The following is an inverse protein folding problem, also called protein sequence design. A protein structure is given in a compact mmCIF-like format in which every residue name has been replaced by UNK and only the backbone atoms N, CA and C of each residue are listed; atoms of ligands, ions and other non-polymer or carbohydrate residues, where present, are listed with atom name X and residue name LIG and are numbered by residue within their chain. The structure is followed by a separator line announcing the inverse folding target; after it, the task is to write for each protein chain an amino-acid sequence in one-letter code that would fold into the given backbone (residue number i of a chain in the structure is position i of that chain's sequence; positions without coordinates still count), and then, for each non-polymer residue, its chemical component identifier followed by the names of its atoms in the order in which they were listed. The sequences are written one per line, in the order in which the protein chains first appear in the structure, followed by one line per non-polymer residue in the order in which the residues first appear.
data_IF_090416510876
#
_entry.id   IF_090416510876
#
_cell.length_a   1.000
_cell.length_b   1.000
_cell.length_c   1.000
_cell.angle_alpha   90.00
_cell.angle_beta   90.00
_cell.angle_gamma   90.00
#
_symmetry.space_group_name_H-M   'P 1'
#
loop_
_entity.id
_entity.type
_entity.pdbx_description
1 polymer ?
#
# COMPACT_ATOMS: atom_id res chain seq x y z
N UNK A 1 31.87 14.86 -9.20
CA UNK A 1 30.96 16.21 -8.26
C UNK A 1 30.20 15.43 -7.27
N UNK A 2 30.17 15.89 -6.09
CA UNK A 2 29.83 15.59 -4.51
C UNK A 2 28.13 15.10 -4.91
N UNK A 3 27.75 14.15 -4.27
CA UNK A 3 26.93 13.72 -4.41
C UNK A 3 25.79 14.38 -3.60
N UNK A 4 24.14 13.98 -3.80
CA UNK A 4 22.91 14.91 -3.36
C UNK A 4 23.16 15.29 -2.29
N UNK A 5 23.52 13.79 -1.51
CA UNK A 5 23.43 14.02 0.11
C UNK A 5 24.84 14.62 0.40
N UNK A 6 26.20 14.77 -0.16
CA UNK A 6 26.82 15.81 0.90
C UNK A 6 26.57 16.98 0.68
N UNK A 7 25.57 17.79 0.04
CA UNK A 7 24.96 18.80 -0.23
C UNK A 7 23.68 19.47 1.11
N UNK A 8 23.39 18.23 1.86
CA UNK A 8 23.06 18.49 3.02
C UNK A 8 23.96 18.94 4.01
N UNK A 9 23.52 20.10 4.80
CA UNK A 9 24.32 21.30 5.65
C UNK A 9 23.50 20.80 6.57
N UNK A 10 21.98 20.91 6.85
CA UNK A 10 21.18 21.33 8.32
C UNK A 10 20.15 20.43 8.37
N UNK A 11 19.62 20.89 9.52
CA UNK A 11 18.36 19.71 9.60
C UNK A 11 17.15 19.85 8.53
N UNK A 12 16.49 18.88 8.54
CA UNK A 12 15.30 18.67 7.61
C UNK A 12 14.30 19.92 8.01
N UNK A 13 13.93 21.05 7.04
CA UNK A 13 12.67 21.55 7.54
C UNK A 13 11.29 21.09 7.28
N UNK A 14 10.72 19.99 6.54
CA UNK A 14 10.04 18.66 6.69
C UNK A 14 9.94 17.42 6.59
N UNK A 15 9.19 17.14 7.27
CA UNK A 15 9.30 15.02 7.17
C UNK A 15 7.81 14.59 7.03
N UNK A 16 7.48 13.97 6.04
CA UNK A 16 6.53 13.18 5.78
C UNK A 16 6.66 11.28 6.00
N UNK A 17 6.14 11.42 7.23
CA UNK A 17 6.31 9.54 7.47
C UNK A 17 5.22 8.94 6.78
N UNK A 18 5.24 7.54 6.22
CA UNK A 18 3.89 6.74 6.11
C UNK A 18 5.01 5.76 6.55
N UNK A 19 3.53 4.52 7.81
CA UNK A 19 3.82 3.34 8.23
C UNK A 19 2.78 2.41 7.81
N UNK A 20 2.70 1.39 7.64
CA UNK A 20 2.08 0.67 7.29
C UNK A 20 1.95 -1.07 8.00
N UNK A 21 0.82 -1.44 8.57
CA UNK A 21 1.11 -2.58 9.19
C UNK A 21 0.00 -3.22 9.04
N UNK A 22 0.42 -4.84 8.86
CA UNK A 22 -0.75 -5.64 8.44
C UNK A 22 -1.14 -6.21 9.37
N UNK A 23 -2.70 -6.45 10.39
CA UNK A 23 -2.86 -7.63 11.25
C UNK A 23 -3.51 -8.44 10.56
N UNK A 24 -3.77 -10.33 10.73
CA UNK A 24 -4.46 -10.98 10.31
C UNK A 24 -5.34 -11.21 10.98
N UNK A 25 -6.85 -11.29 10.38
CA UNK A 25 -8.15 -11.46 10.87
C UNK A 25 -8.52 -12.84 10.74
N UNK A 26 -8.30 -13.54 9.60
CA UNK A 26 -9.06 -14.81 9.84
C UNK A 26 -7.66 -15.43 8.22
N UNK A 27 -7.97 -16.71 8.15
CA UNK A 27 -7.45 -17.28 7.29
C UNK A 27 -7.27 -16.66 5.73
N UNK A 28 -8.42 -15.86 5.81
CA UNK A 28 -8.56 -15.21 4.25
C UNK A 28 -8.82 -13.69 4.47
N UNK A 29 -8.48 -13.33 5.30
CA UNK A 29 -8.73 -12.01 5.40
C UNK A 29 -7.50 -11.24 6.56
N UNK A 30 -6.94 -10.08 6.06
CA UNK A 30 -6.42 -9.09 6.74
C UNK A 30 -6.86 -7.56 6.95
N UNK A 31 -6.38 -7.10 8.54
CA UNK A 31 -6.22 -5.82 8.33
C UNK A 31 -5.19 -4.96 7.96
N UNK A 32 -5.28 -4.01 7.68
CA UNK A 32 -4.10 -3.11 7.00
C UNK A 32 -3.89 -1.73 7.85
N UNK A 33 -3.00 -1.59 8.52
CA UNK A 33 -3.77 0.06 9.06
C UNK A 33 -2.02 0.81 8.58
N UNK A 34 -2.61 1.67 7.85
CA UNK A 34 -1.48 2.85 7.61
C UNK A 34 -1.72 4.18 8.37
N UNK A 35 -0.67 4.60 8.52
CA UNK A 35 -0.81 6.11 9.06
C UNK A 35 0.33 7.01 8.15
N UNK A 36 -0.05 8.06 7.86
CA UNK A 36 0.80 9.11 7.42
C UNK A 36 0.78 10.45 8.72
N UNK A 37 2.13 10.69 8.72
CA UNK A 37 2.47 11.83 9.67
C UNK A 37 3.12 12.84 8.87
N UNK A 38 2.91 14.49 8.47
CA UNK A 38 3.52 15.55 8.25
C UNK A 38 4.00 16.80 9.74
N UNK A 39 5.21 16.52 9.55
CA UNK A 39 5.69 17.55 10.40
C UNK A 39 6.68 18.63 10.00
N UNK A 40 6.55 19.99 10.49
CA UNK A 40 7.19 21.08 10.18
C UNK A 40 7.97 21.34 11.00
N UNK A 41 9.20 21.25 11.10
CA UNK A 41 10.42 21.57 11.70
C UNK A 41 11.20 23.20 12.33
N UNK A 42 10.09 24.01 11.13
CA UNK A 42 10.73 25.53 11.28
C UNK A 42 9.02 26.13 11.50
N UNK A 43 9.03 27.45 12.02
CA UNK A 43 8.23 27.90 12.23
C UNK A 43 7.23 28.61 10.52
N UNK A 44 6.18 29.09 10.21
CA UNK A 44 5.68 29.33 9.00
C UNK A 44 5.00 30.42 9.18
N UNK A 45 4.50 31.37 8.08
CA UNK A 45 3.98 32.11 7.54
C UNK A 45 2.45 31.63 6.99
N UNK A 46 1.25 31.82 7.56
CA UNK A 46 -0.11 31.44 6.71
C UNK A 46 -0.29 32.40 5.90
N UNK A 47 -1.47 32.19 5.39
CA UNK A 47 -2.19 32.87 3.95
C UNK A 47 -2.47 34.53 4.50
N UNK A 48 -2.69 34.51 5.52
CA UNK A 48 -3.06 35.89 6.06
C UNK A 48 -1.67 36.39 7.19
N UNK A 49 -0.71 35.69 6.92
CA UNK A 49 0.44 36.44 7.38
C UNK A 49 1.21 36.68 8.52
N UNK A 50 -0.01 35.15 9.06
CA UNK A 50 0.26 34.93 10.86
C UNK A 50 1.30 33.90 11.08
N UNK A 51 2.07 34.37 12.26
CA UNK A 51 3.33 32.95 12.17
C UNK A 51 2.48 32.19 13.01
N UNK A 52 2.98 31.18 12.47
CA UNK A 52 2.32 29.61 13.33
C UNK A 52 3.64 28.58 13.32
N UNK A 53 3.75 27.85 14.29
CA UNK A 53 4.47 27.35 15.01
C UNK A 53 4.96 25.96 14.80
N UNK A 54 6.20 25.48 14.26
CA UNK A 54 6.80 23.98 14.43
C UNK A 54 5.85 23.57 14.78
N UNK A 55 5.92 22.19 14.19
CA UNK A 55 4.74 20.64 14.68
C UNK A 55 4.01 19.90 13.59
N UNK A 56 3.19 18.72 13.89
CA UNK A 56 2.77 18.10 13.33
C UNK A 56 1.58 18.87 12.59
N UNK A 57 1.49 19.07 11.15
CA UNK A 57 0.43 19.90 10.73
C UNK A 57 -1.00 18.56 9.94
N UNK A 58 -0.36 17.01 9.81
CA UNK A 58 -1.28 15.83 9.35
C UNK A 58 -0.87 15.05 10.31
N UNK A 59 -1.92 14.34 10.62
CA UNK A 59 -1.62 13.26 11.44
C UNK A 59 -3.41 12.33 10.62
N UNK A 60 -3.21 10.92 10.52
CA UNK A 60 -4.13 10.36 9.41
C UNK A 60 -3.53 9.07 9.25
N UNK A 61 -5.10 8.10 9.97
CA UNK A 61 -4.85 6.71 9.95
C UNK A 61 -5.90 5.74 8.93
N UNK A 62 -5.55 5.13 8.41
CA UNK A 62 -6.34 4.46 7.18
C UNK A 62 -6.43 2.96 7.96
N UNK A 63 -7.87 2.65 7.75
CA UNK A 63 -7.75 1.16 8.21
C UNK A 63 -8.29 0.41 7.00
N UNK A 64 -8.03 -1.15 6.36
CA UNK A 64 -8.52 -1.06 5.23
C UNK A 64 -8.83 -2.80 5.67
N UNK A 65 -10.17 -3.22 5.58
CA UNK A 65 -10.21 -4.48 5.47
C UNK A 65 -10.08 -5.31 4.10
N UNK A 66 -9.15 -6.28 3.86
CA UNK A 66 -8.40 -6.46 2.60
C UNK A 66 -9.17 -8.58 2.70
N UNK A 67 -9.36 -8.92 1.64
CA UNK A 67 -9.84 -10.02 1.41
C UNK A 67 -10.44 -10.66 0.13
N UNK A 68 -10.70 -11.93 -0.05
CA UNK A 68 -11.52 -12.64 -1.23
C UNK A 68 -10.28 -12.41 -2.68
N UNK A 69 -11.15 -13.12 -3.81
CA UNK A 69 -10.24 -13.91 -4.93
C UNK A 69 -11.12 -13.79 -6.17
N UNK A 70 -10.83 -12.68 -6.65
CA UNK A 70 -9.84 -11.08 -6.58
C UNK A 70 -9.95 -10.67 -5.74
N UNK A 71 -8.46 -10.01 -4.68
CA UNK A 71 -8.20 -9.69 -3.77
C UNK A 71 -9.22 -8.08 -3.97
N UNK A 72 -9.94 -7.72 -2.83
CA UNK A 72 -10.48 -6.58 -2.89
C UNK A 72 -10.34 -6.34 -1.47
N UNK A 73 -11.09 -4.49 -1.33
CA UNK A 73 -11.29 -3.91 -0.14
C UNK A 73 -12.66 -4.08 0.09
N UNK A 74 -12.80 -4.57 1.69
CA UNK A 74 -14.48 -5.20 2.00
C UNK A 74 -14.90 -4.40 3.05
N UNK A 75 -13.68 -3.60 3.28
CA UNK A 75 -14.25 -2.21 3.93
C UNK A 75 -13.09 -1.19 4.40
N UNK A 76 -13.16 -0.09 4.47
CA UNK A 76 -11.94 0.99 4.96
C UNK A 76 -12.80 2.07 5.78
N UNK A 77 -11.87 2.41 6.94
CA UNK A 77 -12.33 3.74 7.71
C UNK A 77 -11.10 4.33 7.83
N UNK A 78 -11.32 5.93 8.36
CA UNK A 78 -10.28 6.45 8.56
C UNK A 78 -10.39 7.44 9.87
N UNK A 79 -9.63 7.93 10.64
CA UNK A 79 -9.40 9.07 11.31
C UNK A 79 -8.32 10.24 10.85
N UNK A 80 -8.72 11.35 11.32
CA UNK A 80 -7.67 12.59 11.28
C UNK A 80 -7.31 12.99 12.53
N UNK A 81 -6.83 12.39 13.47
CA UNK A 81 -6.22 13.11 14.48
C UNK A 81 -5.75 14.90 14.74
N UNK A 82 -5.02 14.87 13.14
CA UNK A 82 -4.39 15.88 13.51
C UNK A 82 -4.58 16.17 11.97
N UNK A 83 -5.03 17.78 11.73
CA UNK A 83 -5.39 18.53 10.23
C UNK A 83 -4.89 19.64 10.45
N UNK A 84 -4.63 20.83 9.45
CA UNK A 84 -4.40 21.88 9.19
C UNK A 84 -5.60 23.20 9.07
N UNK A 85 -7.44 22.52 8.99
CA UNK A 85 -8.22 23.12 9.10
C UNK A 85 -8.97 22.02 9.24
N UNK A 86 -10.22 22.15 10.27
CA UNK A 86 -11.62 21.76 10.54
C UNK A 86 -12.45 21.14 9.42
N UNK A 87 -12.54 21.68 8.60
CA UNK A 87 -13.31 21.37 6.96
C UNK A 87 -12.51 20.15 6.72
N UNK A 88 -11.53 19.95 7.01
CA UNK A 88 -10.45 18.63 6.10
C UNK A 88 -11.09 17.52 7.16
N UNK A 89 -11.66 17.66 8.10
CA UNK A 89 -12.73 16.37 8.71
C UNK A 89 -13.78 15.96 7.73
N UNK A 90 -14.43 16.71 6.89
CA UNK A 90 -15.45 16.43 5.81
C UNK A 90 -15.12 15.70 4.90
N UNK A 91 -14.06 15.49 4.64
CA UNK A 91 -13.65 14.35 3.81
C UNK A 91 -13.54 13.11 4.24
N UNK A 92 -13.23 12.91 5.30
CA UNK A 92 -13.17 11.37 6.03
C UNK A 92 -14.19 10.73 5.77
N UNK A 93 -15.30 10.57 5.38
CA UNK A 93 -16.49 9.78 4.86
C UNK A 93 -16.44 9.70 3.74
N UNK A 94 -15.39 10.06 2.41
CA UNK A 94 -15.11 9.65 1.05
C UNK A 94 -14.42 8.34 1.19
N UNK A 95 -13.61 8.13 2.35
CA UNK A 95 -12.70 6.74 2.07
C UNK A 95 -13.76 5.81 1.86
N UNK A 96 -15.27 5.55 2.13
CA UNK A 96 -16.28 4.66 1.88
C UNK A 96 -16.61 3.99 1.00
N UNK A 97 -16.03 5.16 -0.04
CA UNK A 97 -16.57 5.19 -1.52
C UNK A 97 -15.42 3.91 -2.70
N UNK A 98 -14.18 3.41 -1.96
CA UNK A 98 -13.49 2.79 -2.34
C UNK A 98 -14.13 1.17 -1.93
N UNK A 99 -14.82 1.24 -1.13
CA UNK A 99 -15.88 -0.98 -0.68
C UNK A 99 -16.15 -1.09 -1.93
N UNK A 100 -15.27 -2.56 -1.93
CA UNK A 100 -15.30 -3.06 -3.44
C UNK A 100 -14.87 -2.99 -4.29
N UNK A 101 -13.60 -1.90 -3.85
CA UNK A 101 -12.82 -1.81 -4.96
C UNK A 101 -11.59 -3.43 -5.60
N UNK A 102 -11.84 -3.86 -6.58
CA UNK A 102 -10.60 -4.92 -6.18
C UNK A 102 -9.18 -4.19 -6.75
N UNK A 103 -8.47 -4.62 -6.09
CA UNK A 103 -6.98 -4.38 -6.20
C UNK A 103 -6.25 -4.98 -7.27
N UNK A 104 -5.83 -4.09 -8.52
CA UNK A 104 -5.68 -5.08 -9.36
C UNK A 104 -4.56 -3.40 -10.34
N UNK A 105 -4.28 -4.04 -11.52
CA UNK A 105 -4.26 -3.37 -12.37
C UNK A 105 -5.38 -1.56 -12.85
N UNK A 106 -4.75 -0.77 -13.01
CA UNK A 106 -5.65 0.62 -12.98
C UNK A 106 -6.26 1.48 -11.35
N UNK A 107 -5.84 0.47 -10.55
CA UNK A 107 -6.70 0.18 -9.10
C UNK A 107 -6.42 2.21 -8.79
N UNK A 108 -4.82 2.59 -8.89
CA UNK A 108 -4.19 3.85 -8.19
C UNK A 108 -5.45 4.92 -9.24
N UNK A 109 -6.12 4.62 -10.34
CA UNK A 109 -6.72 5.38 -11.32
C UNK A 109 -8.13 5.90 -10.77
N UNK A 110 -8.80 4.64 -10.66
CA UNK A 110 -10.23 4.21 -9.60
C UNK A 110 -10.26 5.05 -8.77
N UNK A 111 -9.34 5.17 -7.53
CA UNK A 111 -9.19 5.42 -6.54
C UNK A 111 -8.70 7.20 -6.51
N UNK A 112 -8.22 7.78 -7.41
CA UNK A 112 -8.04 9.51 -7.95
C UNK A 112 -9.30 9.44 -8.26
N UNK A 113 -9.77 8.71 -9.25
CA UNK A 113 -11.77 9.12 -9.11
C UNK A 113 -12.47 9.15 -8.41
N UNK A 114 -12.52 7.89 -7.51
CA UNK A 114 -13.25 8.35 -6.46
C UNK A 114 -13.35 8.95 -5.56
N UNK A 115 -12.37 9.53 -5.06
CA UNK A 115 -11.52 10.33 -3.97
C UNK A 115 -10.91 11.10 -3.84
N UNK A 116 -10.33 11.42 -5.01
CA UNK A 116 -8.99 12.01 -5.32
C UNK A 116 -9.61 13.13 -5.89
N UNK A 117 -8.44 14.60 -5.68
CA UNK A 117 -8.99 16.03 -6.23
C UNK A 117 -10.30 16.41 -5.22
N UNK A 118 -11.33 17.29 -5.95
CA UNK A 118 -12.42 18.05 -5.06
C UNK A 118 -13.26 16.92 -4.80
N UNK A 119 -13.29 15.18 -4.98
CA UNK A 119 -14.11 14.29 -4.54
C UNK A 119 -13.47 13.78 -2.80
N UNK A 120 -12.44 14.39 -2.77
CA UNK A 120 -12.20 14.36 -1.49
C UNK A 120 -10.63 14.91 -0.65
N UNK A 121 -9.93 13.84 0.07
CA UNK A 121 -8.66 14.46 0.65
C UNK A 121 -7.56 14.14 0.08
N UNK A 122 -6.33 14.55 -0.71
CA UNK A 122 -5.30 14.16 -1.35
C UNK A 122 -4.20 13.50 -0.13
N UNK A 123 -4.24 13.86 0.60
CA UNK A 123 -3.89 13.09 1.94
C UNK A 123 -4.02 11.56 2.13
N UNK A 124 -5.35 11.64 1.98
CA UNK A 124 -6.00 10.06 2.62
C UNK A 124 -5.84 9.57 0.97
N UNK A 125 -5.85 9.95 0.22
CA UNK A 125 -5.52 9.37 -1.15
C UNK A 125 -4.70 8.99 -1.46
N UNK A 126 -3.38 9.70 -1.42
CA UNK A 126 -2.01 9.35 -1.54
C UNK A 126 -1.75 8.03 0.02
N UNK A 127 -2.26 8.27 0.52
CA UNK A 127 -1.51 6.96 1.87
C UNK A 127 -2.51 5.92 1.30
N UNK A 128 -3.93 6.19 0.78
CA UNK A 128 -4.34 4.81 0.21
C UNK A 128 -3.46 4.19 -0.74
N UNK A 129 -3.16 4.80 -2.01
CA UNK A 129 -2.48 4.38 -3.31
C UNK A 129 -1.23 3.88 -2.86
N UNK A 130 -0.22 4.22 -1.81
CA UNK A 130 0.85 3.66 -1.29
C UNK A 130 0.62 2.31 -0.38
N UNK A 131 -0.44 2.49 0.49
CA UNK A 131 -0.89 1.53 1.55
C UNK A 131 -1.20 -0.09 0.74
N UNK A 132 -2.22 0.21 -0.65
CA UNK A 132 -2.29 -0.79 -1.06
C UNK A 132 -1.01 -1.80 -1.91
N UNK A 133 0.47 -1.48 -1.69
CA UNK A 133 1.10 -1.95 -2.01
C UNK A 133 1.49 -2.58 -0.98
N UNK A 134 1.39 -2.14 0.42
CA UNK A 134 2.10 -2.98 1.29
C UNK A 134 1.03 -3.74 1.64
N UNK A 135 0.31 -3.79 1.32
CA UNK A 135 -1.39 -4.53 1.63
C UNK A 135 -1.34 -5.99 1.00
N UNK A 136 -0.51 -5.73 -0.13
CA UNK A 136 -0.14 -6.62 -1.48
C UNK A 136 0.43 -7.90 -0.25
N UNK A 137 2.00 -7.10 -0.02
CA UNK A 137 3.14 -8.27 0.86
C UNK A 137 2.57 -8.46 1.83
N UNK A 138 2.06 -7.92 3.23
CA UNK A 138 0.98 -8.19 3.95
C UNK A 138 0.16 -9.29 4.08
N UNK A 139 -0.58 -9.43 3.18
CA UNK A 139 -1.46 -10.61 2.87
C UNK A 139 -1.00 -11.47 2.34
N UNK A 140 0.08 -11.57 1.75
CA UNK A 140 1.18 -12.29 1.13
C UNK A 140 1.85 -13.08 2.05
N UNK A 141 1.92 -12.45 2.98
CA UNK A 141 3.05 -12.86 4.10
C UNK A 141 2.16 -13.66 5.19
N UNK A 142 0.98 -13.08 5.31
CA UNK A 142 -0.08 -13.94 5.92
C UNK A 142 -0.74 -15.47 5.35
N UNK A 143 -0.95 -15.14 4.30
CA UNK A 143 -1.45 -16.69 3.28
C UNK A 143 0.08 -17.60 3.13
N UNK A 144 1.11 -17.37 3.24
CA UNK A 144 2.75 -17.67 3.48
C UNK A 144 2.82 -18.25 4.49
N UNK A 145 2.49 -17.99 5.46
CA UNK A 145 2.46 -18.32 7.20
C UNK A 145 2.59 -19.81 7.26
N UNK A 146 1.63 -20.50 6.61
CA UNK A 146 1.19 -22.00 7.10
C UNK A 146 2.59 -23.12 5.68
N UNK A 147 3.02 -23.90 6.04
CA UNK A 147 2.98 -25.18 5.26
C UNK A 147 2.49 -25.57 4.15
N UNK A 148 2.78 -25.09 3.31
CA UNK A 148 1.99 -25.48 1.49
C UNK A 148 2.54 -26.28 1.03
N UNK A 149 2.00 -27.45 -0.09
CA UNK A 149 2.45 -28.20 -1.57
C UNK A 149 3.11 -27.10 -1.84
N UNK A 150 4.29 -27.67 -2.97
CA UNK A 150 4.41 -27.03 -4.30
C UNK A 150 3.57 -27.01 -4.84
N UNK A 151 3.66 -26.24 -6.01
CA UNK A 151 3.05 -25.76 -6.48
C UNK A 151 2.80 -26.58 -7.92
N UNK A 152 1.87 -26.96 -9.16
CA UNK A 152 1.91 -28.06 -10.03
C UNK A 152 1.85 -27.00 -11.15
N UNK A 153 1.84 -26.05 -11.32
CA UNK A 153 1.30 -24.97 -12.17
C UNK A 153 1.70 -23.71 -11.70
N UNK A 154 2.25 -22.54 -12.39
CA UNK A 154 1.90 -21.13 -12.21
C UNK A 154 0.64 -20.57 -11.93
N UNK A 155 -0.85 -21.01 -12.62
CA UNK A 155 -1.90 -20.96 -12.30
C UNK A 155 -2.56 -21.59 -10.81
N UNK A 156 -1.67 -21.83 -10.17
CA UNK A 156 -1.75 -22.62 -9.10
C UNK A 156 -1.28 -21.56 -7.62
N UNK A 157 -0.30 -20.52 -8.23
CA UNK A 157 0.31 -19.45 -7.48
C UNK A 157 -0.82 -18.09 -7.04
N UNK A 158 -1.91 -18.20 -6.37
CA UNK A 158 -2.41 -17.39 -6.36
C UNK A 158 -2.56 -16.11 -6.30
N UNK A 159 -1.12 -15.81 -5.90
CA UNK A 159 -0.66 -14.41 -5.54
C UNK A 159 0.07 -13.96 -7.07
N UNK A 160 0.61 -15.24 -7.89
CA UNK A 160 1.32 -14.32 -9.26
C UNK A 160 0.49 -13.39 -10.13
N UNK A 161 -0.39 -13.07 -10.23
CA UNK A 161 -1.12 -12.19 -11.16
C UNK A 161 -1.20 -10.66 -10.90
N UNK A 162 -0.33 -11.01 -9.08
CA UNK A 162 -0.07 -9.56 -8.67
C UNK A 162 1.48 -9.14 -8.92
N UNK A 163 1.91 -9.61 -9.35
CA UNK A 163 3.50 -10.05 -9.28
C UNK A 163 4.15 -9.57 -10.55
N UNK A 164 3.46 -10.91 -10.97
CA UNK A 164 4.23 -10.77 -12.92
C UNK A 164 3.69 -9.04 -12.99
N UNK A 165 5.01 -8.39 -13.91
CA UNK A 165 4.98 -7.59 -14.32
C UNK A 165 5.02 -6.67 -13.91
N UNK A 166 5.00 -6.24 -12.52
CA UNK A 166 5.23 -5.46 -11.23
C UNK A 166 6.70 -5.06 -11.19
N UNK A 167 7.70 -5.59 -11.36
CA UNK A 167 8.73 -5.17 -11.36
C UNK A 167 9.52 -5.88 -12.28
N UNK A 168 11.49 -5.45 -12.58
CA UNK A 168 11.74 -5.63 -13.92
C UNK A 168 12.36 -7.49 -13.42
N UNK A 169 12.32 -7.56 -11.84
CA UNK A 169 12.68 -9.06 -12.09
C UNK A 169 11.35 -9.64 -12.23
N UNK A 170 10.35 -9.66 -11.52
CA UNK A 170 8.96 -10.02 -12.09
C UNK A 170 8.25 -10.29 -13.66
N UNK A 171 9.18 -9.67 -15.00
CA UNK A 171 8.50 -9.58 -15.56
C UNK A 171 8.27 -10.76 -16.09
N UNK A 172 7.38 -11.17 -16.78
CA UNK A 172 6.77 -12.70 -17.37
C UNK A 172 7.84 -13.57 -18.33
N UNK A 173 8.56 -13.39 -18.72
CA UNK A 173 10.24 -13.85 -18.97
C UNK A 173 10.83 -13.54 -18.32
N UNK A 174 11.04 -13.38 -17.30
CA UNK A 174 11.89 -12.25 -16.07
C UNK A 174 12.68 -14.03 -15.38
N UNK A 175 13.82 -13.65 -14.67
CA UNK A 175 14.31 -14.46 -14.29
C UNK A 175 13.57 -14.97 -12.65
N UNK A 176 12.91 -14.75 -12.17
CA UNK A 176 11.70 -15.18 -10.78
C UNK A 176 11.08 -15.75 -11.44
N UNK A 177 10.40 -16.05 -12.48
CA UNK A 177 9.31 -16.20 -13.01
C UNK A 177 10.23 -18.01 -14.11
N UNK A 178 11.18 -18.17 -14.35
CA UNK A 178 12.09 -19.09 -14.40
C UNK A 178 12.62 -19.84 -13.68
N UNK A 179 13.22 -19.52 -12.54
CA UNK A 179 13.18 -20.64 -11.30
C UNK A 179 11.96 -21.06 -10.40
N UNK A 180 10.86 -20.40 -10.88
CA UNK A 180 9.56 -21.31 -10.05
C UNK A 180 9.28 -22.09 -11.52
N UNK A 181 9.78 -22.12 -12.39
CA UNK A 181 9.31 -23.15 -13.80
C UNK A 181 10.04 -23.55 -13.30
N UNK A 182 11.39 -23.86 -13.22
CA UNK A 182 12.08 -25.06 -12.81
C UNK A 182 11.92 -25.66 -11.47
N UNK A 183 11.92 -24.97 -10.69
CA UNK A 183 11.26 -25.66 -9.41
C UNK A 183 10.25 -26.22 -9.48
N UNK A 184 9.07 -26.05 -10.13
CA UNK A 184 7.99 -26.95 -10.61
C UNK A 184 8.06 -28.10 -10.88
N UNK A 185 9.29 -27.95 -11.83
CA UNK A 185 9.72 -28.98 -12.66
C UNK A 185 10.07 -29.95 -12.20
N UNK A 186 11.30 -29.74 -11.41
CA UNK A 186 11.99 -30.52 -10.50
C UNK A 186 11.05 -30.81 -9.65
N UNK A 187 9.98 -30.70 -9.08
CA UNK A 187 9.07 -31.27 -8.00
C UNK A 187 8.49 -32.29 -8.85
N UNK A 188 7.90 -32.63 -10.09
CA UNK A 188 6.96 -32.80 -11.25
C UNK A 188 8.13 -33.94 -11.24
N UNK A 189 9.35 -33.61 -11.24
CA UNK A 189 10.13 -35.02 -11.28
C UNK A 189 10.56 -36.26 -10.29
N UNK A 190 10.56 -35.21 -8.99
CA UNK A 190 10.76 -35.93 -7.54
C UNK A 190 9.78 -37.14 -7.06
N UNK A 191 8.42 -36.35 -7.73
CA UNK A 191 7.16 -37.19 -6.94
C UNK A 191 6.48 -38.18 -8.10
N UNK A 192 7.22 -38.46 -9.61
CA UNK A 192 6.49 -39.40 -10.53
C UNK A 192 5.34 -38.98 -11.06
N UNK A 193 4.68 -37.74 -10.97
CA UNK A 193 3.81 -36.71 -11.49
C UNK A 193 3.74 -36.83 -13.31
N UNK A 194 3.95 -37.79 -14.31
CA UNK A 194 3.92 -37.35 -15.21
C UNK A 194 2.96 -36.11 -15.88
N UNK A 195 3.19 -35.18 -16.77
CA UNK A 195 2.18 -34.51 -17.01
C UNK A 195 0.50 -34.93 -17.74
#
# INVERSE_FOLDING_TARGET
MPSLKDLIQDGPIHSRILDFKTYPLDEERVIVAGKLKDERFLPFYDEGGHLAKEGVIHEMLLYLLIGGMPLSILDADAEMPQVPRDLCTETRESIRRIVGLEIKSGFSEKVHKLIGNVEGCAHLTHLLVVMVQAALHGYWAHKMSKPRPVPRSLNEIGGLPYLVNSCRLWREDGPIIQEIKEMIEESKRRTGVEP
#
